data_IF_751790970005
#
_entry.id   IF_751790970005
#
_cell.length_a   1.000
_cell.length_b   1.000
_cell.length_c   1.000
_cell.angle_alpha   90.00
_cell.angle_beta   90.00
_cell.angle_gamma   90.00
#
_symmetry.space_group_name_H-M   'P 1'
#
loop_
_entity.id
_entity.type
_entity.pdbx_description
1 polymer ?
#
# COMPACT_ATOMS: atom_id res chain seq x y z
N UNK A 1 -27.83 -68.79 69.69
CA UNK A 1 -28.41 -67.49 68.57
C UNK A 1 -28.04 -66.57 69.55
N UNK A 2 -26.82 -65.37 69.52
CA UNK A 2 -27.10 -64.50 68.08
C UNK A 2 -28.41 -63.59 68.43
N UNK A 3 -28.29 -62.43 68.19
CA UNK A 3 -27.30 -61.49 67.86
C UNK A 3 -27.47 -59.78 69.12
N UNK A 4 -27.33 -59.28 69.67
CA UNK A 4 -27.83 -58.19 70.39
C UNK A 4 -26.88 -56.86 69.16
N UNK A 5 -27.52 -56.18 68.40
CA UNK A 5 -27.60 -55.15 67.71
C UNK A 5 -27.77 -53.84 68.69
N UNK A 6 -26.33 -53.14 68.21
CA UNK A 6 -26.58 -51.84 69.08
C UNK A 6 -26.64 -50.71 67.85
N UNK A 7 -27.09 -49.30 68.48
CA UNK A 7 -26.98 -48.14 68.63
C UNK A 7 -26.23 -47.39 67.30
N UNK A 8 -26.87 -46.88 66.19
CA UNK A 8 -26.14 -46.13 64.88
C UNK A 8 -25.64 -45.16 65.37
N UNK A 9 -24.23 -44.43 65.58
CA UNK A 9 -24.02 -42.92 65.50
C UNK A 9 -24.67 -42.10 64.35
N UNK A 10 -24.68 -40.84 64.54
CA UNK A 10 -24.88 -39.78 63.25
C UNK A 10 -23.21 -39.29 63.32
N UNK A 11 -22.74 -39.60 61.98
CA UNK A 11 -21.50 -38.66 62.03
C UNK A 11 -20.66 -39.40 60.61
N UNK A 12 -21.00 -38.40 59.45
CA UNK A 12 -20.77 -38.34 58.23
C UNK A 12 -21.04 -37.33 57.56
N UNK A 13 -20.71 -36.24 57.83
CA UNK A 13 -21.29 -34.52 56.87
C UNK A 13 -20.22 -33.95 57.23
N UNK A 14 -18.98 -33.88 57.19
CA UNK A 14 -18.32 -32.90 57.32
C UNK A 14 -16.78 -33.51 56.59
N UNK A 15 -16.27 -33.62 55.20
CA UNK A 15 -15.43 -33.58 54.55
C UNK A 15 -15.41 -33.77 52.62
N UNK A 16 -16.27 -32.65 52.11
CA UNK A 16 -16.48 -31.99 50.85
C UNK A 16 -16.02 -30.67 51.00
N UNK A 17 -16.18 -30.08 51.85
CA UNK A 17 -16.03 -28.38 51.53
C UNK A 17 -14.30 -27.78 51.64
N UNK A 18 -13.37 -28.70 51.15
CA UNK A 18 -12.22 -28.23 51.36
C UNK A 18 -11.37 -28.07 49.78
N UNK A 19 -11.86 -28.11 48.81
CA UNK A 19 -10.93 -28.34 47.19
C UNK A 19 -11.61 -27.77 46.09
N UNK A 20 -11.99 -26.23 46.63
CA UNK A 20 -12.38 -25.78 45.13
C UNK A 20 -11.30 -24.27 45.24
N UNK A 21 -10.68 -23.81 46.28
CA UNK A 21 -9.81 -22.65 46.65
C UNK A 21 -8.33 -22.28 45.84
N UNK A 22 -7.90 -23.50 44.78
CA UNK A 22 -6.39 -22.76 44.57
C UNK A 22 -6.10 -23.23 43.01
N UNK A 23 -7.21 -22.44 41.89
CA UNK A 23 -6.25 -22.37 40.55
C UNK A 23 -6.99 -21.37 39.77
N UNK A 24 -7.15 -19.88 40.52
CA UNK A 24 -7.06 -18.58 39.64
C UNK A 24 -5.87 -18.31 39.19
N UNK A 25 -5.31 -19.21 38.21
CA UNK A 25 -4.33 -18.93 37.35
C UNK A 25 -3.87 -17.60 36.76
N UNK A 26 -3.20 -16.62 36.78
CA UNK A 26 -3.50 -15.19 36.31
C UNK A 26 -2.63 -15.37 35.00
N UNK A 27 -3.77 -15.91 34.08
CA UNK A 27 -3.34 -15.82 32.45
C UNK A 27 -2.42 -14.25 32.54
N UNK A 28 -1.08 -14.44 32.32
CA UNK A 28 -0.57 -13.41 31.86
C UNK A 28 -0.73 -13.44 30.78
N UNK A 29 -1.50 -12.98 30.20
CA UNK A 29 -1.25 -12.50 28.24
C UNK A 29 0.03 -12.33 28.03
N UNK A 30 0.65 -12.93 27.64
CA UNK A 30 2.39 -12.76 27.09
C UNK A 30 2.04 -11.77 26.03
N UNK A 31 3.10 -11.16 26.67
CA UNK A 31 3.30 -9.76 25.74
C UNK A 31 3.51 -9.86 24.57
N UNK A 32 2.42 -9.18 23.79
CA UNK A 32 2.87 -8.90 22.04
C UNK A 32 3.55 -8.38 22.20
N UNK A 33 4.68 -8.63 20.83
CA UNK A 33 5.08 -9.75 20.43
C UNK A 33 5.89 -10.92 21.07
N UNK A 34 5.14 -12.23 21.34
CA UNK A 34 6.08 -13.22 22.18
C UNK A 34 6.86 -14.21 21.60
N UNK A 35 6.47 -14.13 19.69
CA UNK A 35 7.23 -14.82 18.62
C UNK A 35 6.94 -14.45 17.37
N UNK A 36 7.71 -15.06 16.35
CA UNK A 36 8.28 -14.47 15.52
C UNK A 36 7.03 -13.49 14.62
N UNK A 37 6.65 -12.53 13.89
CA UNK A 37 5.99 -11.57 12.98
C UNK A 37 6.03 -12.41 11.63
N UNK A 38 5.18 -12.52 10.96
CA UNK A 38 5.34 -13.14 9.28
C UNK A 38 5.05 -11.22 8.34
N UNK A 39 5.86 -10.58 7.48
CA UNK A 39 5.44 -9.66 6.83
C UNK A 39 5.01 -10.13 5.59
N UNK A 40 3.83 -10.17 5.00
CA UNK A 40 3.84 -10.42 3.79
C UNK A 40 3.51 -9.27 2.84
N UNK A 41 4.75 -9.32 1.72
CA UNK A 41 4.86 -8.60 0.36
C UNK A 41 4.58 -9.19 -1.21
N UNK A 42 3.56 -8.31 -1.91
CA UNK A 42 2.41 -9.23 -2.94
C UNK A 42 3.49 -9.11 -3.80
N UNK A 43 4.97 -8.81 -3.72
CA UNK A 43 5.55 -8.59 -5.06
C UNK A 43 7.27 -9.44 -4.54
N UNK A 44 7.50 -9.39 -5.71
CA UNK A 44 9.10 -10.03 -6.28
C UNK A 44 10.18 -9.42 -5.21
N UNK A 45 11.31 -10.09 -4.99
CA UNK A 45 11.82 -9.71 -3.98
C UNK A 45 12.99 -8.20 -4.86
N UNK A 46 13.28 -7.17 -4.11
CA UNK A 46 14.04 -6.14 -4.71
C UNK A 46 13.14 -5.08 -5.33
N UNK A 47 11.93 -5.58 -5.50
CA UNK A 47 10.74 -4.27 -5.73
C UNK A 47 10.48 -2.99 -4.91
N UNK A 48 9.80 -2.07 -5.09
CA UNK A 48 9.25 -1.23 -4.30
C UNK A 48 8.99 -1.47 -2.75
N UNK A 49 8.31 -2.01 -2.61
CA UNK A 49 7.36 -2.66 -1.20
C UNK A 49 8.04 -3.82 -0.43
N UNK A 50 9.17 -4.42 -1.35
CA UNK A 50 9.94 -5.48 -0.78
C UNK A 50 11.18 -4.98 0.10
N UNK A 51 11.62 -3.81 -0.63
CA UNK A 51 12.45 -2.76 -0.16
C UNK A 51 12.25 -1.83 1.38
N UNK A 52 10.70 -1.41 1.26
CA UNK A 52 10.31 -1.00 2.20
C UNK A 52 10.05 -1.95 3.64
N UNK A 53 9.14 -3.01 2.42
CA UNK A 53 8.87 -4.05 3.84
C UNK A 53 10.13 -4.36 4.65
N UNK A 54 11.37 -4.80 4.09
CA UNK A 54 13.08 -5.23 4.57
C UNK A 54 12.84 -4.16 5.71
N UNK A 55 12.99 -2.85 5.39
CA UNK A 55 13.42 -1.87 6.26
C UNK A 55 12.56 -1.68 7.72
N UNK A 56 11.19 -1.84 7.12
CA UNK A 56 10.35 -1.98 8.13
C UNK A 56 10.59 -2.98 9.40
N UNK A 57 10.74 -4.52 8.90
CA UNK A 57 10.87 -5.87 9.58
C UNK A 57 12.51 -5.84 10.14
N UNK A 58 13.13 -5.02 9.70
CA UNK A 58 14.41 -5.16 10.59
C UNK A 58 14.67 -3.95 11.65
N UNK A 59 13.49 -2.88 11.57
CA UNK A 59 13.64 -2.19 12.90
C UNK A 59 12.24 -2.25 13.90
N UNK A 60 11.23 -3.22 13.36
CA UNK A 60 10.30 -3.62 13.96
C UNK A 60 11.03 -4.72 14.96
N UNK A 61 11.96 -5.88 14.29
CA UNK A 61 12.62 -6.66 14.91
C UNK A 61 13.67 -6.28 15.84
N UNK A 62 14.16 -5.39 15.66
CA UNK A 62 15.08 -4.51 16.87
C UNK A 62 14.36 -4.01 17.97
N UNK A 63 13.10 -3.14 17.42
CA UNK A 63 12.73 -2.67 18.83
C UNK A 63 11.80 -3.78 19.43
N UNK A 64 10.90 -4.81 19.07
CA UNK A 64 10.17 -5.76 19.27
C UNK A 64 11.45 -7.09 20.09
N UNK A 65 12.58 -7.50 19.97
CA UNK A 65 13.47 -8.33 20.56
C UNK A 65 12.70 -9.90 19.57
N UNK A 66 12.15 -9.73 18.92
CA UNK A 66 11.67 -10.43 17.82
C UNK A 66 11.85 -10.65 16.61
N UNK A 67 12.27 -11.65 15.59
CA UNK A 67 11.79 -11.87 14.20
C UNK A 67 10.98 -11.30 13.63
N UNK A 68 11.21 -10.15 12.89
CA UNK A 68 9.89 -10.09 11.38
C UNK A 68 10.48 -10.84 10.44
N UNK A 69 10.00 -11.67 9.70
CA UNK A 69 10.26 -12.25 8.77
C UNK A 69 9.39 -11.66 7.63
N UNK A 70 10.38 -11.50 6.22
CA UNK A 70 9.69 -11.18 5.06
C UNK A 70 9.51 -12.45 4.21
N UNK A 71 8.02 -12.31 3.98
CA UNK A 71 7.61 -13.56 2.71
C UNK A 71 6.97 -12.60 1.18
N UNK A 72 8.19 -12.79 0.33
CA UNK A 72 7.34 -12.72 -1.32
C UNK A 72 6.36 -13.56 -1.39
N UNK A 73 5.31 -13.03 -1.46
CA UNK A 73 3.75 -14.09 -1.93
C UNK A 73 3.04 -13.33 -3.66
N UNK A 74 3.98 -12.97 -4.72
CA UNK A 74 3.47 -12.86 -5.96
C UNK A 74 2.58 -13.22 -6.44
N UNK A 75 1.71 -12.66 -7.36
CA UNK A 75 0.57 -13.27 -8.45
C UNK A 75 -1.05 -12.37 -8.21
N UNK A 76 -0.96 -12.24 -9.20
CA UNK A 76 -2.13 -11.01 -9.79
C UNK A 76 -2.66 -9.96 -8.93
N UNK A 77 -1.22 -9.12 -9.40
CA UNK A 77 -1.02 -7.68 -9.04
C UNK A 77 -0.45 -7.95 -7.60
N UNK A 78 -0.23 -8.60 -7.23
CA UNK A 78 -0.19 -8.84 -5.62
C UNK A 78 -0.98 -9.33 -4.74
N UNK A 79 -1.96 -9.24 -5.30
CA UNK A 79 -3.25 -9.85 -4.35
C UNK A 79 -3.55 -11.01 -4.00
N UNK A 80 -2.63 -11.89 -4.56
CA UNK A 80 -3.15 -13.22 -3.66
C UNK A 80 -2.02 -13.54 -2.68
N UNK A 81 -0.98 -12.24 -2.07
CA UNK A 81 -0.27 -12.32 -0.99
C UNK A 81 -1.06 -11.78 -0.12
N UNK A 82 -1.75 -10.41 -0.66
CA UNK A 82 -2.72 -10.17 0.28
C UNK A 82 -4.05 -10.49 0.71
N UNK A 83 -4.78 -12.02 0.01
CA UNK A 83 -5.29 -12.68 0.41
C UNK A 83 -4.64 -13.70 1.30
N UNK A 84 -3.45 -14.17 1.42
CA UNK A 84 -2.55 -14.74 2.56
C UNK A 84 -3.03 -14.28 3.66
N UNK A 85 -3.00 -12.78 3.54
CA UNK A 85 -2.87 -11.89 5.10
C UNK A 85 -4.28 -12.15 5.18
N UNK A 86 -5.25 -11.57 4.86
CA UNK A 86 -6.87 -11.67 4.86
C UNK A 86 -7.32 -12.74 5.52
N UNK A 87 -7.17 -14.15 5.32
CA UNK A 87 -7.42 -15.20 5.86
C UNK A 87 -6.30 -15.94 6.57
N UNK A 88 -5.84 -14.63 7.28
CA UNK A 88 -4.61 -15.13 8.47
C UNK A 88 -5.31 -15.00 9.71
N UNK A 89 -4.74 -15.50 10.79
CA UNK A 89 -5.39 -15.83 12.13
C UNK A 89 -5.17 -14.03 12.74
N UNK A 90 -6.16 -13.61 12.69
CA UNK A 90 -6.18 -12.01 13.60
C UNK A 90 -5.56 -12.03 15.21
N UNK A 91 -4.32 -12.30 15.23
CA UNK A 91 -3.34 -12.44 16.13
C UNK A 91 -2.36 -11.69 16.73
N UNK A 92 -2.36 -10.32 15.00
CA UNK A 92 -1.01 -9.23 14.84
C UNK A 92 0.29 -10.41 14.36
N UNK A 93 0.09 -11.86 14.18
CA UNK A 93 2.31 -12.53 13.51
C UNK A 93 1.66 -12.36 12.15
N UNK A 94 0.63 -12.31 11.31
CA UNK A 94 0.71 -11.95 10.46
C UNK A 94 0.26 -10.51 9.42
N UNK A 95 1.47 -9.65 9.02
CA UNK A 95 0.91 -8.55 8.70
C UNK A 95 1.54 -8.29 6.98
N UNK A 96 0.87 -7.21 6.37
CA UNK A 96 0.83 -7.44 4.37
C UNK A 96 1.60 -6.06 4.44
N UNK A 97 1.85 -5.92 3.41
CA UNK A 97 2.44 -4.95 2.50
C UNK A 97 1.30 -4.55 1.79
N UNK A 98 0.49 -3.40 2.40
CA UNK A 98 -0.05 -3.09 1.40
C UNK A 98 0.30 -2.04 0.10
N UNK A 99 -0.44 -2.02 -0.62
CA UNK A 99 0.00 -0.89 -2.18
C UNK A 99 -1.41 -0.39 -2.46
N UNK A 100 -1.57 0.92 -2.69
CA UNK A 100 -2.59 1.24 -3.43
C UNK A 100 -3.03 0.59 -4.83
N UNK A 101 -2.41 0.08 -5.67
CA UNK A 101 -2.51 -1.16 -6.47
C UNK A 101 -3.39 -2.77 -5.98
N UNK A 102 -2.98 -2.58 -4.87
CA UNK A 102 -3.93 -4.25 -4.36
C UNK A 102 -4.86 -3.36 -3.84
N UNK A 103 -5.31 -2.25 -2.66
CA UNK A 103 -6.43 -1.78 -2.33
C UNK A 103 -7.42 -0.84 -2.32
N UNK A 104 -6.96 0.07 -3.63
CA UNK A 104 -8.03 1.24 -3.84
C UNK A 104 -7.99 0.84 -5.79
N UNK A 105 -7.19 0.78 -6.13
CA UNK A 105 -6.96 0.46 -7.74
C UNK A 105 -7.60 -0.74 -8.54
N UNK A 106 -6.68 -1.86 -7.68
CA UNK A 106 -6.68 -3.42 -8.52
C UNK A 106 -8.18 -4.00 -8.43
N UNK A 107 -8.86 -3.99 -7.63
CA UNK A 107 -10.22 -4.61 -7.16
C UNK A 107 -11.37 -3.61 -8.13
N UNK A 108 -10.84 -2.84 -8.47
CA UNK A 108 -12.21 -2.24 -9.84
C UNK A 108 -11.87 -2.65 -10.94
N UNK A 109 -10.48 -3.31 -11.06
CA UNK A 109 -10.03 -3.62 -12.11
C UNK A 109 -10.34 -5.09 -12.77
N UNK A 110 -10.07 -5.79 -11.94
CA UNK A 110 -9.90 -7.55 -11.79
C UNK A 110 -11.52 -7.59 -11.57
N UNK A 111 -12.44 -8.55 -12.58
CA UNK A 111 -13.61 -9.34 -12.23
C UNK A 111 -13.53 -10.24 -11.20
N UNK A 112 -12.65 -10.69 -10.43
CA UNK A 112 -12.77 -11.79 -9.63
C UNK A 112 -11.42 -11.50 -8.51
N UNK A 113 -12.27 -10.05 -7.91
CA UNK A 113 -11.43 -10.08 -6.53
C UNK A 113 -10.72 -10.97 -5.77
N UNK A 114 -10.04 -11.40 -4.41
CA UNK A 114 -10.37 -12.40 -3.87
C UNK A 114 -10.43 -11.69 -2.58
N UNK A 115 -10.50 -10.90 -1.84
CA UNK A 115 -11.11 -10.04 -0.81
C UNK A 115 -11.58 -8.83 -1.29
N UNK A 116 -12.88 -8.34 -0.33
CA UNK A 116 -12.95 -6.95 -0.10
C UNK A 116 -12.15 -6.34 0.70
N UNK A 117 -11.13 -4.94 0.29
CA UNK A 117 -9.99 -4.41 0.17
C UNK A 117 -10.94 -3.50 1.70
N UNK A 118 -11.91 -3.28 2.16
CA UNK A 118 -12.64 -2.16 3.05
C UNK A 118 -12.83 -3.30 4.05
N UNK A 119 -13.06 -4.31 3.94
CA UNK A 119 -13.70 -5.13 5.54
C UNK A 119 -12.45 -6.02 5.74
N UNK A 120 -11.60 -6.62 4.60
CA UNK A 120 -10.92 -7.65 4.94
C UNK A 120 -9.43 -7.58 5.92
N UNK A 121 -9.61 -6.27 5.95
CA UNK A 121 -8.43 -5.97 7.11
C UNK A 121 -8.14 -4.68 7.91
N UNK A 122 -7.43 -4.71 8.83
CA UNK A 122 -7.20 -3.73 9.71
C UNK A 122 -6.08 -2.57 9.36
N UNK A 123 -6.23 -1.74 9.15
CA UNK A 123 -5.14 -0.86 8.16
C UNK A 123 -4.41 -0.39 9.52
N UNK A 124 -2.68 -0.46 9.39
CA UNK A 124 -2.37 -0.11 10.62
C UNK A 124 -1.84 1.61 10.59
N UNK A 125 -0.83 1.33 9.53
CA UNK A 125 -0.52 2.39 9.01
C UNK A 125 -0.01 2.68 7.59
N UNK A 126 -0.27 4.11 6.88
CA UNK A 126 0.59 4.35 5.52
C UNK A 126 1.75 4.81 6.00
N UNK A 127 2.97 3.90 5.57
CA UNK A 127 4.47 4.17 5.69
C UNK A 127 4.85 5.02 4.56
N UNK A 128 4.56 4.92 3.25
CA UNK A 128 5.43 5.86 2.27
C UNK A 128 4.12 6.17 1.26
N UNK A 129 3.86 7.32 0.78
CA UNK A 129 3.87 7.65 -0.38
C UNK A 129 4.71 7.47 -1.43
N UNK A 130 4.78 6.87 -2.79
CA UNK A 130 5.11 6.95 -4.34
C UNK A 130 4.92 7.85 -5.24
N UNK A 131 5.41 9.18 -4.75
CA UNK A 131 4.55 10.28 -5.87
C UNK A 131 4.85 9.74 -7.60
N UNK A 132 4.21 9.93 -8.37
CA UNK A 132 3.93 9.71 -9.65
C UNK A 132 4.30 11.18 -10.57
N UNK A 133 5.26 10.90 -11.67
CA UNK A 133 5.39 12.27 -12.53
C UNK A 133 4.97 11.76 -14.11
N UNK A 134 4.80 12.81 -14.77
CA UNK A 134 4.35 12.57 -16.09
C UNK A 134 5.36 13.08 -16.97
N UNK A 135 6.39 12.51 -17.37
CA UNK A 135 7.70 12.15 -18.04
C UNK A 135 7.53 12.69 -19.91
N UNK A 136 8.34 13.43 -20.90
CA UNK A 136 8.17 13.18 -22.06
C UNK A 136 9.73 12.98 -22.75
N UNK A 137 9.34 12.28 -23.86
CA UNK A 137 10.78 12.68 -24.53
C UNK A 137 11.22 13.69 -25.19
N UNK A 138 12.92 13.53 -24.77
CA UNK A 138 13.30 14.82 -24.78
C UNK A 138 13.26 15.63 -26.51
N UNK A 139 12.73 14.70 -27.29
CA UNK A 139 12.78 15.08 -28.57
C UNK A 139 10.91 16.08 -28.77
N UNK A 140 10.05 15.90 -27.48
CA UNK A 140 9.46 17.32 -27.57
C UNK A 140 9.63 18.33 -27.55
N UNK A 141 9.11 19.42 -28.00
CA UNK A 141 9.81 20.65 -28.14
C UNK A 141 9.56 21.65 -26.73
N UNK A 142 8.12 21.48 -26.95
CA UNK A 142 7.59 21.91 -25.71
C UNK A 142 6.59 20.99 -24.91
N UNK A 143 7.41 20.22 -23.80
CA UNK A 143 6.71 19.58 -22.85
C UNK A 143 6.14 20.18 -21.88
N UNK A 144 4.72 20.24 -21.76
CA UNK A 144 3.87 20.85 -20.97
C UNK A 144 2.70 20.14 -20.67
N UNK A 145 1.83 20.47 -19.69
CA UNK A 145 0.73 19.92 -19.23
C UNK A 145 0.11 20.22 -20.39
N UNK A 146 -0.18 21.64 -20.69
CA UNK A 146 -1.19 22.71 -21.56
C UNK A 146 -1.24 22.50 -22.66
N UNK A 147 0.74 22.02 -22.94
CA UNK A 147 0.60 21.83 -24.70
C UNK A 147 -0.08 20.37 -25.71
N UNK A 148 0.15 19.60 -23.91
CA UNK A 148 -0.56 18.36 -24.05
C UNK A 148 -2.05 18.33 -24.64
N UNK A 149 -2.50 18.77 -23.71
CA UNK A 149 -3.64 18.81 -23.50
C UNK A 149 -4.04 19.55 -25.14
N UNK A 150 -3.47 20.35 -25.44
CA UNK A 150 -3.75 21.48 -26.55
C UNK A 150 -3.97 20.54 -27.63
N UNK A 151 -2.70 19.60 -27.69
CA UNK A 151 -2.47 18.44 -28.77
C UNK A 151 -3.61 17.13 -29.01
N UNK A 152 -3.97 17.19 -27.70
CA UNK A 152 -4.99 16.24 -28.14
C UNK A 152 -6.02 16.78 -27.88
N UNK A 153 -6.72 17.75 -27.97
CA UNK A 153 -7.67 18.69 -28.01
C UNK A 153 -8.00 18.40 -29.95
N UNK A 154 -7.22 18.99 -30.31
CA UNK A 154 -6.83 18.82 -31.74
C UNK A 154 -6.99 17.74 -32.44
N UNK A 155 -6.29 16.63 -31.85
CA UNK A 155 -6.18 15.27 -32.67
C UNK A 155 -6.66 14.62 -31.70
N UNK A 156 -8.19 14.17 -30.94
CA UNK A 156 -8.56 13.17 -30.10
C UNK A 156 -7.92 11.56 -30.57
N UNK A 157 -6.82 11.40 -29.21
CA UNK A 157 -6.95 9.51 -29.53
C UNK A 157 -5.39 9.62 -30.69
N UNK A 158 -5.20 10.54 -30.96
CA UNK A 158 -3.43 10.67 -31.95
C UNK A 158 -2.46 10.48 -30.92
N UNK A 159 -2.40 11.19 -29.85
CA UNK A 159 -1.76 11.27 -28.66
C UNK A 159 -1.53 10.28 -28.05
N UNK A 160 -0.08 9.38 -27.83
CA UNK A 160 -0.03 8.34 -27.33
C UNK A 160 0.72 8.46 -25.74
N UNK A 161 0.77 7.74 -24.44
CA UNK A 161 1.34 7.39 -23.84
C UNK A 161 2.22 5.77 -23.22
N UNK A 162 2.58 6.08 -23.44
CA UNK A 162 3.87 4.52 -22.26
C UNK A 162 3.52 4.16 -21.17
N UNK A 163 2.44 2.75 -21.65
CA UNK A 163 2.11 2.65 -19.64
C UNK A 163 2.64 0.95 -19.44
N UNK A 164 3.52 1.45 -18.29
CA UNK A 164 4.13 0.45 -17.80
C UNK A 164 3.42 -0.52 -16.59
N UNK A 165 2.71 -0.06 -15.99
CA UNK A 165 1.94 -0.39 -14.73
C UNK A 165 0.18 -0.05 -14.97
N UNK A 166 -0.95 -0.45 -14.12
CA UNK A 166 -2.40 -0.57 -14.15
C UNK A 166 -2.40 0.57 -13.62
N UNK A 167 -1.63 1.53 -12.49
CA UNK A 167 -1.74 2.25 -11.92
C UNK A 167 -1.46 3.51 -12.59
N UNK A 168 -0.53 3.62 -13.24
CA UNK A 168 0.14 4.69 -15.00
C UNK A 168 -1.28 4.73 -15.51
N UNK A 169 -1.53 3.48 -16.09
CA UNK A 169 -2.52 3.71 -16.77
C UNK A 169 -3.88 4.57 -16.08
N UNK A 170 -4.32 4.38 -14.75
CA UNK A 170 -5.36 4.58 -14.42
C UNK A 170 -5.02 6.39 -14.32
N UNK A 171 -3.96 6.69 -13.72
CA UNK A 171 -3.47 8.00 -13.58
C UNK A 171 -3.43 8.88 -14.83
N UNK A 172 -3.53 8.24 -16.23
CA UNK A 172 -4.04 9.00 -17.34
C UNK A 172 -5.33 8.95 -17.78
N UNK A 173 -5.61 8.11 -17.47
CA UNK A 173 -7.69 8.18 -17.57
C UNK A 173 -7.91 9.08 -16.71
N UNK A 174 -7.64 9.30 -15.46
CA UNK A 174 -8.33 10.05 -14.57
C UNK A 174 -7.72 11.63 -14.91
N UNK A 175 -6.61 11.70 -15.87
CA UNK A 175 -5.94 12.88 -17.11
C UNK A 175 -7.05 13.09 -17.67
N UNK A 176 -7.26 11.89 -18.43
CA UNK A 176 -8.15 12.61 -20.09
C UNK A 176 -9.34 12.54 -19.28
N UNK A 177 -10.24 12.30 -18.62
CA UNK A 177 -11.54 12.29 -17.40
C UNK A 177 -11.49 14.03 -17.35
N UNK A 178 -10.21 14.04 -16.28
CA UNK A 178 -10.32 15.77 -15.87
C UNK A 178 -10.42 17.34 -16.20
N UNK A 179 -9.14 16.70 -17.48
CA UNK A 179 -8.58 17.55 -18.80
C UNK A 179 -9.29 17.90 -20.19
N UNK A 180 -10.80 16.37 -20.14
CA UNK A 180 -11.41 16.77 -21.31
C UNK A 180 -10.83 16.42 -22.48
N UNK A 181 -10.11 15.17 -22.78
CA UNK A 181 -8.80 15.40 -24.06
C UNK A 181 -8.97 13.58 -23.53
N UNK A 182 -8.73 12.98 -25.06
CA UNK A 182 -8.33 11.63 -25.40
C UNK A 182 -6.86 11.08 -26.26
N UNK A 183 -6.23 10.84 -24.66
CA UNK A 183 -4.93 10.41 -25.37
C UNK A 183 -4.98 8.62 -25.02
N UNK A 184 -4.16 8.33 -25.88
CA UNK A 184 -3.97 6.61 -25.80
C UNK A 184 -2.95 5.84 -25.71
N UNK A 185 -3.52 4.91 -25.18
CA UNK A 185 -1.70 4.14 -24.27
C UNK A 185 -1.50 3.08 -25.16
N UNK A 186 -0.39 2.69 -24.49
CA UNK A 186 0.58 1.68 -25.17
C UNK A 186 1.25 1.05 -24.27
N UNK A 187 0.61 -0.26 -24.12
CA UNK A 187 1.12 -0.79 -22.79
C UNK A 187 2.34 -2.02 -22.83
N UNK A 188 3.24 -1.86 -21.80
CA UNK A 188 4.19 -2.44 -22.00
C UNK A 188 4.58 -3.73 -20.73
N UNK A 189 5.66 -3.95 -20.70
CA UNK A 189 5.64 -5.46 -19.83
C UNK A 189 6.27 -4.75 -18.06
N UNK A 190 6.69 -3.04 -18.12
CA UNK A 190 7.37 -2.75 -16.95
C UNK A 190 7.83 -0.81 -17.53
N UNK A 191 7.85 0.02 -16.64
CA UNK A 191 8.12 1.34 -16.58
C UNK A 191 9.72 1.71 -17.19
N UNK A 192 10.40 0.60 -17.14
CA UNK A 192 11.98 0.62 -17.82
C UNK A 192 12.02 0.36 -19.06
N UNK A 193 11.32 -0.88 -19.79
CA UNK A 193 10.83 -0.60 -20.80
C UNK A 193 10.08 0.61 -21.66
N UNK A 194 9.07 0.52 -20.85
CA UNK A 194 7.96 1.88 -21.38
C UNK A 194 9.35 3.29 -21.58
N UNK A 195 10.09 3.34 -20.44
CA UNK A 195 11.02 4.82 -21.10
C UNK A 195 11.96 4.76 -21.75
N UNK A 196 12.35 3.31 -22.20
CA UNK A 196 13.48 3.16 -23.28
C UNK A 196 13.03 4.22 -24.77
N UNK A 197 11.81 3.51 -24.66
CA UNK A 197 11.02 3.76 -26.05
C UNK A 197 10.64 5.89 -26.50
N UNK A 198 10.06 6.36 -25.00
CA UNK A 198 9.99 7.60 -24.65
C UNK A 198 11.71 7.94 -24.80
N UNK A 199 12.97 8.15 -24.32
CA UNK A 199 14.00 8.45 -24.21
C UNK A 199 14.17 8.05 -25.77
N UNK A 200 13.86 7.59 -26.78
CA UNK A 200 13.76 7.67 -27.83
C UNK A 200 12.98 8.49 -28.97
N UNK A 201 11.83 8.78 -28.27
CA UNK A 201 10.86 9.21 -29.15
C UNK A 201 9.75 8.51 -30.12
N UNK A 202 9.93 7.21 -29.67
CA UNK A 202 8.62 6.16 -29.76
C UNK A 202 7.32 6.70 -29.11
N UNK A 203 7.30 7.04 -28.34
CA UNK A 203 6.31 7.05 -27.67
C UNK A 203 6.58 8.79 -27.19
N UNK A 204 5.87 9.38 -26.59
CA UNK A 204 5.94 10.84 -26.61
C UNK A 204 5.92 11.30 -24.65
N UNK A 205 5.28 10.45 -24.25
CA UNK A 205 4.80 10.82 -22.70
C UNK A 205 4.79 9.64 -22.44
N UNK A 206 5.16 9.47 -21.30
CA UNK A 206 4.87 8.07 -20.17
C UNK A 206 4.32 9.04 -18.72
N UNK A 207 3.80 7.85 -17.12
CA UNK A 207 3.58 8.00 -15.78
C UNK A 207 4.66 7.31 -15.40
N UNK A 208 5.38 7.52 -14.59
CA UNK A 208 6.23 6.67 -13.74
C UNK A 208 6.51 7.17 -12.02
N UNK A 209 7.08 6.76 -11.47
CA UNK A 209 7.42 7.15 -10.10
C UNK A 209 8.68 7.51 -10.32
N UNK A 210 8.53 9.06 -9.74
CA UNK A 210 9.92 9.93 -9.32
C UNK A 210 11.11 9.46 -8.97
N UNK A 211 10.91 8.36 -8.62
CA UNK A 211 12.07 7.16 -8.13
C UNK A 211 12.67 6.19 -9.17
N UNK A 212 11.84 5.79 -9.63
CA UNK A 212 12.33 5.02 -10.64
C UNK A 212 13.31 5.67 -11.81
N UNK A 213 12.51 6.51 -12.29
CA UNK A 213 13.20 7.89 -13.40
C UNK A 213 13.83 9.00 -13.23
N UNK A 214 14.69 8.73 -11.88
CA UNK A 214 15.16 10.21 -11.07
C UNK A 214 16.26 10.06 -11.66
N UNK A 215 17.30 8.75 -12.03
CA UNK A 215 18.51 9.03 -12.92
C UNK A 215 18.28 9.49 -14.13
N UNK A 216 17.15 8.89 -15.07
CA UNK A 216 16.76 9.81 -16.59
C UNK A 216 16.57 10.77 -16.30
N UNK A 217 16.09 11.46 -15.41
CA UNK A 217 15.29 12.76 -14.96
C UNK A 217 16.42 13.59 -15.09
N UNK A 218 17.54 13.35 -14.15
CA UNK A 218 18.82 14.16 -13.91
C UNK A 218 19.86 14.03 -14.91
N UNK A 219 19.83 13.42 -16.17
CA UNK A 219 20.50 12.80 -16.91
C UNK A 219 19.77 13.70 -18.32
N UNK A 220 19.00 14.03 -17.99
CA UNK A 220 18.32 14.70 -19.31
C UNK A 220 17.56 13.94 -20.33
N UNK A 221 17.75 12.39 -19.97
CA UNK A 221 17.09 11.58 -20.82
C UNK A 221 15.98 11.85 -21.24
N UNK A 222 14.52 11.98 -20.05
CA UNK A 222 13.12 12.20 -19.70
C UNK A 222 12.88 13.32 -19.11
N UNK A 223 12.22 14.10 -19.91
CA UNK A 223 11.98 15.44 -19.12
C UNK A 223 10.58 15.43 -18.05
N UNK A 224 10.97 15.72 -16.80
CA UNK A 224 10.00 15.61 -16.44
C UNK A 224 9.04 17.46 -16.51
N UNK A 225 7.42 16.96 -16.53
CA UNK A 225 6.52 17.59 -17.05
C UNK A 225 5.80 18.21 -16.32
N UNK A 226 5.25 17.36 -15.02
CA UNK A 226 4.26 17.42 -14.07
C UNK A 226 4.49 16.28 -12.74
N UNK A 227 3.87 17.07 -11.53
CA UNK A 227 3.83 15.75 -10.68
C UNK A 227 2.48 15.70 -10.65
N UNK A 228 2.28 14.39 -10.24
CA UNK A 228 0.94 13.90 -9.66
C UNK A 228 0.38 13.79 -8.53
N UNK A 229 0.79 14.10 -7.97
CA UNK A 229 -0.02 14.17 -6.43
C UNK A 229 0.10 15.89 -6.48
N UNK A 230 -1.06 16.56 -5.22
CA UNK A 230 -1.61 17.69 -4.61
C UNK A 230 -0.31 18.56 -4.41
N UNK A 231 1.12 18.30 -4.16
CA UNK A 231 2.10 19.24 -3.75
C UNK A 231 3.07 18.76 -4.69
N UNK A 232 3.96 19.92 -5.06
CA UNK A 232 5.25 19.48 -5.81
C UNK A 232 6.38 18.61 -4.88
N UNK A 233 6.80 17.95 -5.76
CA UNK A 233 7.81 16.96 -4.82
C UNK A 233 9.41 17.37 -4.39
N UNK A 234 9.56 17.18 -3.63
CA UNK A 234 10.77 17.71 -2.47
C UNK A 234 11.83 17.46 -3.87
N UNK A 235 12.15 16.58 -3.64
CA UNK A 235 13.68 16.10 -5.24
C UNK A 235 13.42 16.68 -6.31
N UNK A 236 12.11 17.06 -7.13
CA UNK A 236 11.56 17.62 -8.27
C UNK A 236 10.80 19.36 -8.12
N UNK A 237 11.51 19.98 -7.06
CA UNK A 237 10.57 21.40 -6.94
C UNK A 237 10.33 21.95 -7.71
N UNK A 238 11.00 22.43 -9.12
CA UNK A 238 10.79 22.98 -10.02
C UNK A 238 9.55 22.72 -10.80
N UNK A 239 9.39 21.33 -10.57
CA UNK A 239 8.14 20.67 -11.96
C UNK A 239 6.68 21.26 -11.10
N UNK A 240 5.90 21.22 -11.65
CA UNK A 240 4.63 22.02 -11.39
C UNK A 240 3.90 20.61 -10.99
N UNK A 241 3.17 20.57 -10.36
CA UNK A 241 1.54 19.73 -10.26
C UNK A 241 1.36 19.77 -11.83
N UNK A 242 0.37 18.79 -11.82
CA UNK A 242 -0.76 18.44 -12.76
C UNK A 242 -1.63 19.64 -12.26
N UNK A 243 -2.15 19.90 -11.56
CA UNK A 243 -3.41 20.92 -10.87
C UNK A 243 -3.26 22.49 -11.36
N UNK A 244 -1.48 22.75 -10.52
CA UNK A 244 -1.03 23.50 -11.12
C UNK A 244 -0.65 23.81 -12.57
N UNK A 245 -0.67 22.74 -13.55
CA UNK A 245 -0.58 23.10 -14.78
C UNK A 245 -1.59 23.25 -15.69
N UNK A 246 -2.62 23.15 -14.87
CA UNK A 246 -3.96 23.17 -15.74
C UNK A 246 -5.08 22.69 -15.63
N UNK A 247 -5.01 21.46 -14.63
CA UNK A 247 -5.73 20.73 -14.56
C UNK A 247 -6.42 20.57 -12.89
N UNK A 248 -7.56 21.60 -12.40
CA UNK A 248 -7.71 21.90 -11.12
C UNK A 248 -8.21 20.33 -10.69
N UNK A 249 -7.40 20.09 -9.47
CA UNK A 249 -7.89 18.87 -8.15
C UNK A 249 -7.73 17.43 -8.88
N UNK A 250 -6.60 17.77 -10.08
CA UNK A 250 -6.07 16.54 -10.22
C UNK A 250 -5.31 16.02 -9.04
N UNK A 251 -5.31 14.06 -8.44
CA UNK A 251 -4.34 13.91 -7.69
C UNK A 251 -4.69 12.66 -8.13
N UNK A 252 -3.14 11.91 -8.49
CA UNK A 252 -3.27 10.18 -8.85
C UNK A 252 -2.12 10.00 -8.04
N UNK A 253 -1.57 9.31 -6.68
CA UNK A 253 -0.31 9.26 -5.80
C UNK A 253 -0.29 7.90 -5.33
N UNK A 254 0.87 6.95 -6.08
CA UNK A 254 0.95 5.37 -5.25
C UNK A 254 1.11 5.85 -4.27
N UNK A 255 0.91 4.82 -2.84
CA UNK A 255 1.59 4.60 -1.56
C UNK A 255 1.80 2.93 -1.02
N UNK A 256 2.31 2.84 -0.03
CA UNK A 256 2.87 1.93 0.55
C UNK A 256 2.21 1.72 1.98
N UNK A 257 1.29 0.84 2.54
CA UNK A 257 1.28 0.34 3.67
C UNK A 257 1.04 -0.47 4.41
N UNK A 258 1.25 -0.07 5.71
CA UNK A 258 1.25 -1.90 6.35
C UNK A 258 -0.41 -2.29 6.97
N UNK A 259 -0.99 -3.71 7.01
CA UNK A 259 -2.20 -4.01 7.02
C UNK A 259 -2.53 -5.24 8.05
N UNK A 260 -3.08 -5.53 9.12
CA UNK A 260 -3.13 -6.88 9.63
C UNK A 260 -4.72 -7.36 8.97
N UNK A 261 -4.73 -8.68 9.25
CA UNK A 261 -6.26 -9.20 9.14
C UNK A 261 -7.25 -8.43 9.38
N UNK A 262 -8.88 -9.13 9.27
CA UNK A 262 -9.73 -7.54 10.18
C UNK A 262 -9.77 -9.01 11.21
N UNK A 263 -10.36 -7.87 12.41
CA UNK A 263 -10.49 -8.26 13.64
C UNK A 263 -8.99 -8.63 14.55
N UNK A 264 -8.18 -8.25 14.02
CA UNK A 264 -6.99 -7.81 14.95
C UNK A 264 -6.89 -6.59 16.03
N UNK A 265 -6.34 -7.40 17.00
CA UNK A 265 -7.28 -6.38 18.91
C UNK A 265 -6.46 -5.39 18.73
N UNK A 266 -7.38 -4.00 19.06
CA UNK A 266 -7.04 -2.83 18.57
C UNK A 266 -5.71 -2.07 19.52
N UNK A 267 -4.95 -3.14 20.46
CA UNK A 267 -3.69 -2.76 21.32
C UNK A 267 -3.22 -3.18 20.70
N UNK A 268 -2.91 -4.16 19.59
CA UNK A 268 -1.98 -4.54 18.94
C UNK A 268 -2.06 -3.64 17.51
N UNK A 269 -2.80 -2.75 16.79
CA UNK A 269 -2.91 -2.26 15.91
C UNK A 269 -2.38 -0.85 16.75
N UNK A 270 -2.58 -0.38 17.92
CA UNK A 270 -2.14 0.96 18.19
C UNK A 270 -0.82 0.69 18.59
N UNK A 271 -0.50 -0.66 18.90
CA UNK A 271 1.21 -0.19 19.06
C UNK A 271 2.11 -0.49 18.33
N UNK A 272 1.41 -1.46 16.91
CA UNK A 272 1.79 -1.37 15.75
C UNK A 272 2.05 0.18 15.06
N UNK A 273 1.17 0.51 14.97
CA UNK A 273 1.42 1.84 14.13
C UNK A 273 2.17 3.03 14.96
N UNK A 274 2.03 2.66 16.51
CA UNK A 274 2.98 3.64 17.50
C UNK A 274 4.66 3.24 16.63
N UNK A 275 5.11 2.14 16.98
CA UNK A 275 6.25 1.57 16.28
C UNK A 275 6.45 1.86 14.77
N UNK A 276 5.54 1.87 13.89
CA UNK A 276 5.59 2.57 12.96
C UNK A 276 5.95 3.56 12.53
N UNK A 277 4.88 4.47 13.10
CA UNK A 277 5.50 5.96 13.05
C UNK A 277 6.97 6.75 13.82
N UNK A 278 7.44 5.71 14.61
CA UNK A 278 8.98 6.17 15.28
C UNK A 278 9.62 5.91 14.12
N UNK A 279 9.41 4.17 13.26
CA UNK A 279 10.39 4.05 12.58
C UNK A 279 10.45 5.21 11.14
N UNK A 280 9.19 5.29 10.69
CA UNK A 280 9.23 6.75 9.34
C UNK A 280 9.63 7.54 9.83
N UNK A 281 9.82 7.92 11.48
CA UNK A 281 10.66 9.69 12.13
C UNK A 281 11.47 9.41 12.21
N UNK A 282 12.74 8.07 11.70
CA UNK A 282 13.77 8.31 12.16
C UNK A 282 14.87 8.63 10.62
N UNK A 283 15.79 9.64 11.03
CA UNK A 283 16.38 10.13 10.04
C UNK A 283 17.01 9.72 8.90
N UNK A 284 17.49 8.50 9.52
CA UNK A 284 17.87 7.14 8.60
C UNK A 284 16.91 6.27 7.46
N UNK A 285 15.84 6.01 7.84
CA UNK A 285 14.52 5.70 7.50
C UNK A 285 14.02 6.48 6.42
N UNK A 286 14.17 8.00 6.70
CA UNK A 286 13.41 9.76 5.86
C UNK A 286 14.60 9.64 4.86
N UNK A 287 16.25 9.47 5.00
CA UNK A 287 17.10 9.66 3.75
C UNK A 287 16.90 8.91 3.03
N UNK A 288 16.82 7.52 3.52
CA UNK A 288 16.67 6.08 2.68
C UNK A 288 15.68 6.49 1.34
N UNK A 289 14.09 6.46 2.47
CA UNK A 289 13.09 6.81 1.56
C UNK A 289 13.10 7.81 0.74
N UNK A 290 13.40 8.41 0.69
CA UNK A 290 13.54 10.30 -0.17
C UNK A 290 14.77 9.92 -1.18
N UNK A 291 15.78 9.35 -0.90
CA UNK A 291 16.73 9.35 -2.05
C UNK A 291 16.37 8.30 -3.61
N UNK A 292 15.32 7.15 -2.17
CA UNK A 292 14.58 6.40 -3.70
C UNK A 292 13.06 6.96 -4.06
N UNK A 293 12.93 8.68 -3.90
CA UNK A 293 12.02 8.90 -4.74
C UNK A 293 10.71 8.66 -3.60
N UNK A 294 10.47 8.30 -2.52
CA UNK A 294 9.37 7.80 -1.34
C UNK A 294 9.16 9.24 -0.74
N UNK A 295 8.30 9.37 -0.04
CA UNK A 295 7.83 10.45 0.92
C UNK A 295 7.37 9.46 2.14
N UNK A 296 8.03 9.52 3.09
CA UNK A 296 7.41 8.87 4.50
C UNK A 296 6.36 9.56 4.87
N UNK A 297 5.85 8.82 5.72
CA UNK A 297 4.49 8.80 6.33
C UNK A 297 4.38 8.59 7.93
N UNK A 298 3.99 9.41 8.78
CA UNK A 298 3.60 9.07 10.34
C UNK A 298 2.08 9.16 10.43
N UNK A 299 1.37 9.10 9.48
CA UNK A 299 0.02 9.20 9.84
C UNK A 299 -0.92 7.62 11.02
N UNK A 300 -2.20 8.55 11.94
CA UNK A 300 -2.88 7.23 12.31
C UNK A 300 -3.21 5.95 11.43
N UNK A 301 -3.59 5.22 12.39
CA UNK A 301 -4.07 4.33 11.36
C UNK A 301 -5.66 4.34 11.28
N UNK A 302 -6.36 5.54 11.59
CA UNK A 302 -7.70 6.13 10.89
C UNK A 302 -7.43 6.71 9.60
N UNK A 303 -6.76 7.49 9.90
CA UNK A 303 -6.20 8.52 8.63
C UNK A 303 -6.28 7.70 7.21
N UNK A 304 -5.22 6.34 7.76
CA UNK A 304 -4.86 5.50 6.67
C UNK A 304 -6.01 4.96 6.48
N UNK A 305 -7.28 4.05 7.01
CA UNK A 305 -8.12 3.72 6.43
C UNK A 305 -9.04 5.15 6.17
N UNK A 306 -9.70 5.87 6.34
CA UNK A 306 -9.64 6.58 5.71
C UNK A 306 -9.13 7.41 3.74
N UNK A 307 -8.02 7.10 3.97
CA UNK A 307 -7.53 7.64 3.16
C UNK A 307 -7.73 6.32 1.88
N UNK A 308 -8.11 4.93 2.32
CA UNK A 308 -8.19 3.77 1.80
C UNK A 308 -9.62 4.07 0.98
N UNK A 309 -10.78 4.00 1.61
CA UNK A 309 -11.93 4.32 1.71
C UNK A 309 -11.95 5.76 0.15
N UNK A 310 -11.79 6.81 1.04
CA UNK A 310 -11.56 7.60 -0.12
C UNK A 310 -11.19 7.38 -1.59
N UNK A 311 -9.87 7.35 -1.86
CA UNK A 311 -9.13 6.42 -2.68
C UNK A 311 -10.02 5.20 -3.44
N UNK A 312 -10.40 4.38 -2.63
CA UNK A 312 -11.26 3.57 -2.88
C UNK A 312 -12.93 3.88 -4.35
N UNK A 313 -13.37 4.67 -3.53
CA UNK A 313 -14.56 5.29 -4.21
C UNK A 313 -14.29 6.08 -5.31
N UNK A 314 -12.93 6.88 -5.41
CA UNK A 314 -12.40 8.14 -6.20
C UNK A 314 -11.94 6.83 -7.68
N UNK A 315 -11.00 5.67 -7.37
CA UNK A 315 -11.02 5.01 -8.36
C UNK A 315 -12.03 4.55 -8.93
N UNK A 316 -13.15 4.08 -8.35
CA UNK A 316 -14.34 3.24 -8.85
C UNK A 316 -14.89 4.01 -10.00
N UNK A 317 -14.36 5.54 -9.86
CA UNK A 317 -15.86 6.41 -10.21
C UNK A 317 -14.85 6.78 -11.53
N UNK A 318 -13.41 6.80 -11.41
CA UNK A 318 -12.79 6.62 -12.83
C UNK A 318 -12.53 5.50 -13.75
N UNK A 319 -12.55 4.33 -13.10
CA UNK A 319 -13.00 3.16 -13.92
C UNK A 319 -14.05 3.14 -14.77
N UNK A 320 -15.31 3.53 -14.21
CA UNK A 320 -16.40 3.48 -14.69
C UNK A 320 -16.39 4.48 -15.63
N UNK A 321 -16.33 5.77 -15.61
CA UNK A 321 -16.30 6.78 -16.49
C UNK A 321 -15.25 6.66 -17.57
N UNK A 322 -13.72 5.89 -17.37
CA UNK A 322 -12.96 5.63 -18.80
C UNK A 322 -13.51 4.41 -19.67
N UNK A 323 -14.70 3.98 -18.89
CA UNK A 323 -15.43 2.38 -19.78
C UNK A 323 -14.29 1.66 -19.77
N UNK A 324 -13.51 1.27 -18.66
CA UNK A 324 -12.07 0.38 -18.58
C UNK A 324 -13.15 -0.88 -18.04
N UNK A 325 -13.11 -2.07 -18.68
CA UNK A 325 -13.72 -3.17 -18.34
C UNK A 325 -12.50 -3.98 -17.40
N UNK A 326 -13.12 -4.72 -16.24
CA UNK A 326 -12.28 -5.36 -15.63
C UNK A 326 -12.08 -6.43 -16.62
N UNK A 327 -10.40 -7.09 -16.17
CA UNK A 327 -10.26 -8.04 -16.85
C UNK A 327 -10.39 -9.66 -16.18
#
# INVERSE_FOLDING_TARGET
>A
MKFRLPSRPVFAVAFVAGLVAATTGVVHAQPYPSKPTRLIVGYTAGGASDVIGRLIANELSAMNGQPVIVENRPGVGGMLGLNNVATSPPDGYTLGVAVSGTMVTGPHLQKNTPYDPLTAFEPISMVAKAPMVMLASPAVADPTVRSFIQQAKAKPGELMFASGAQAFELAMQLFNAKAGVKIGSVSYPGGGQASIDVMAGRVPIMVDTIGAQQANIKAGKLKAVAVLDSKRSAVLPDVPTVAEAGVPGYEAVGWVGIVAPKGTPKEVVAKLNGQLRTIMAMPAINEKLTLLGFEPSTGTSQAFDQGIRTEYAKWGDVVKAAGISAQ
#
